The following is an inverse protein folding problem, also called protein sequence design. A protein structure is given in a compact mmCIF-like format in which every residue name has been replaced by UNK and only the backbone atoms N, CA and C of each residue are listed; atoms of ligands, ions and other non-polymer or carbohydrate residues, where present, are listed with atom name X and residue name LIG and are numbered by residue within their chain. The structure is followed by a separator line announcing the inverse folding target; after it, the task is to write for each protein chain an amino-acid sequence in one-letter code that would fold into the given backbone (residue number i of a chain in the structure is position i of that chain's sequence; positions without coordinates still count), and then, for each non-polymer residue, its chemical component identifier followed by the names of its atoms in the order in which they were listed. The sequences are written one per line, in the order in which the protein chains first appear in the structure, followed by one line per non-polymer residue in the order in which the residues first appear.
data_IF_293380138038
#
_entry.id   IF_293380138038
#
_cell.length_a   1.000
_cell.length_b   1.000
_cell.length_c   1.000
_cell.angle_alpha   90.00
_cell.angle_beta   90.00
_cell.angle_gamma   90.00
#
_symmetry.space_group_name_H-M   'P 1'
#
loop_
_entity.id
_entity.type
_entity.pdbx_description
1 polymer ?
#
# COMPACT_ATOMS: atom_id res chain seq x y z
N UNK A 1 -0.70 42.63 -18.90
CA UNK A 1 -1.51 41.84 -19.14
C UNK A 1 -1.55 40.66 -18.15
N UNK A 2 -3.07 40.73 -17.68
CA UNK A 2 -3.32 39.77 -16.41
C UNK A 2 -3.52 38.51 -17.21
N UNK A 3 -2.28 37.15 -16.57
CA UNK A 3 -2.64 36.16 -17.25
C UNK A 3 -3.84 35.15 -16.78
N UNK A 4 -3.76 34.52 -18.42
CA UNK A 4 -5.34 33.89 -17.89
C UNK A 4 -5.66 33.23 -17.29
N UNK A 5 -6.83 32.52 -16.75
CA UNK A 5 -7.00 31.35 -15.52
C UNK A 5 -6.60 30.18 -16.02
N UNK A 6 -5.49 29.42 -17.59
CA UNK A 6 -5.48 28.29 -17.70
C UNK A 6 -3.63 28.57 -17.52
N UNK A 7 -3.48 29.36 -18.25
CA UNK A 7 -1.91 30.23 -17.84
C UNK A 7 -1.74 30.10 -16.17
N UNK A 8 -2.60 30.54 -15.24
CA UNK A 8 -2.85 30.15 -13.79
C UNK A 8 -2.35 28.84 -13.76
N UNK A 9 -3.48 27.98 -13.82
CA UNK A 9 -3.25 27.09 -13.33
C UNK A 9 -2.25 26.07 -14.13
N UNK A 10 -1.65 26.05 -15.18
CA UNK A 10 -0.63 25.48 -15.65
C UNK A 10 0.97 26.17 -14.98
N UNK A 11 0.56 27.37 -14.50
CA UNK A 11 2.01 27.67 -13.55
C UNK A 11 1.63 26.83 -12.13
N UNK A 12 0.36 26.56 -11.72
CA UNK A 12 0.31 25.93 -10.48
C UNK A 12 0.45 24.58 -10.84
N UNK A 13 0.43 23.93 -11.50
CA UNK A 13 0.45 22.50 -12.10
C UNK A 13 2.10 22.13 -12.05
N UNK A 14 2.96 23.19 -12.38
CA UNK A 14 4.10 23.09 -12.52
C UNK A 14 5.18 23.72 -11.55
N UNK A 15 4.44 24.72 -10.93
CA UNK A 15 4.78 24.84 -9.78
C UNK A 15 4.94 23.60 -8.38
N UNK A 16 3.92 22.98 -8.42
CA UNK A 16 3.48 21.55 -7.90
C UNK A 16 4.59 20.10 -8.32
N UNK A 17 4.39 20.06 -9.33
CA UNK A 17 6.06 19.30 -9.88
C UNK A 17 7.20 19.88 -9.70
N UNK A 18 7.68 21.23 -9.72
CA UNK A 18 9.20 21.53 -9.14
C UNK A 18 9.57 21.81 -7.78
N UNK A 19 7.98 22.01 -6.83
CA UNK A 19 8.73 21.91 -5.91
C UNK A 19 9.17 20.40 -5.34
N UNK A 20 8.98 19.63 -5.96
CA UNK A 20 9.85 18.30 -5.39
C UNK A 20 11.01 17.87 -6.24
N UNK A 21 11.55 19.15 -6.81
CA UNK A 21 12.61 19.14 -7.70
C UNK A 21 13.96 20.20 -6.77
N UNK A 22 13.99 19.88 -5.16
CA UNK A 22 14.93 20.16 -4.16
C UNK A 22 16.24 19.50 -4.76
N UNK A 23 17.43 20.39 -4.95
CA UNK A 23 18.91 19.83 -5.90
C UNK A 23 19.29 18.85 -4.00
N UNK A 24 19.08 17.67 -4.54
CA UNK A 24 20.12 16.50 -3.86
C UNK A 24 21.14 16.10 -5.16
N UNK A 25 22.33 16.72 -5.17
CA UNK A 25 23.73 16.12 -6.11
C UNK A 25 23.97 14.49 -5.53
N UNK A 26 23.52 14.03 -5.01
CA UNK A 26 23.66 12.58 -4.51
C UNK A 26 23.65 11.47 -5.75
N UNK A 27 24.03 10.73 -6.33
CA UNK A 27 24.06 9.80 -7.21
C UNK A 27 22.93 8.84 -7.82
N UNK A 28 22.00 9.32 -8.24
CA UNK A 28 20.64 8.91 -8.22
C UNK A 28 20.62 7.28 -8.46
N UNK A 29 20.21 6.24 -7.50
CA UNK A 29 20.49 5.08 -7.03
C UNK A 29 19.57 4.14 -8.21
N UNK A 30 19.05 4.87 -9.26
CA UNK A 30 18.23 4.31 -10.20
C UNK A 30 18.58 4.71 -11.79
N UNK A 31 19.21 4.14 -12.45
CA UNK A 31 19.86 4.02 -13.56
C UNK A 31 19.40 3.83 -14.81
N UNK A 32 18.51 3.35 -14.24
CA UNK A 32 17.71 2.93 -16.08
C UNK A 32 16.24 3.18 -16.11
N UNK A 33 15.99 3.11 -17.28
CA UNK A 33 14.67 3.79 -17.75
C UNK A 33 13.82 3.05 -16.94
N UNK A 34 13.25 3.75 -16.36
CA UNK A 34 12.25 3.42 -15.07
C UNK A 34 10.25 3.96 -15.73
N UNK A 35 9.55 3.05 -16.05
CA UNK A 35 7.91 2.56 -16.48
C UNK A 35 7.21 2.14 -15.67
N UNK A 36 6.01 2.23 -14.86
CA UNK A 36 5.33 1.00 -14.36
C UNK A 36 3.76 1.97 -14.82
N UNK A 37 2.79 1.19 -14.16
CA UNK A 37 1.60 1.19 -14.32
C UNK A 37 1.41 1.66 -12.71
N UNK A 38 0.14 2.14 -12.61
CA UNK A 38 -0.23 2.58 -11.38
C UNK A 38 -2.20 2.50 -11.87
N UNK A 39 -3.33 2.24 -10.84
CA UNK A 39 -4.55 2.05 -11.03
C UNK A 39 -4.88 3.45 -10.45
N UNK A 40 -5.79 4.89 -11.45
CA UNK A 40 -5.94 5.88 -10.57
C UNK A 40 -6.87 5.82 -9.92
N UNK A 41 -6.61 6.64 -8.58
CA UNK A 41 -7.43 6.70 -7.77
C UNK A 41 -9.10 7.43 -7.78
N UNK A 42 -8.75 8.47 -9.25
CA UNK A 42 -9.80 9.46 -9.61
C UNK A 42 -11.29 8.64 -10.52
N UNK A 43 -12.06 9.17 -10.44
CA UNK A 43 -13.30 8.45 -10.95
C UNK A 43 -13.86 9.66 -11.64
N UNK A 44 -13.96 9.69 -13.15
CA UNK A 44 -14.38 10.70 -14.16
C UNK A 44 -15.58 10.38 -14.53
N UNK A 45 -16.77 9.98 -13.62
CA UNK A 45 -18.31 10.60 -13.79
C UNK A 45 -18.43 10.54 -12.61
N UNK A 46 -20.30 11.41 -12.56
CA UNK A 46 -21.50 11.48 -12.14
C UNK A 46 -21.52 10.87 -10.60
N UNK A 47 -21.80 12.04 -9.62
CA UNK A 47 -22.34 12.01 -8.41
C UNK A 47 -23.13 10.62 -8.03
N UNK A 48 -23.80 10.31 -8.91
CA UNK A 48 -24.93 9.34 -8.48
C UNK A 48 -25.25 7.75 -8.67
N UNK A 49 -23.84 7.67 -9.30
CA UNK A 49 -23.50 5.79 -9.60
C UNK A 49 -22.07 5.71 -8.87
N UNK A 50 -21.70 6.08 -7.69
CA UNK A 50 -20.11 5.65 -7.22
C UNK A 50 -20.16 4.04 -7.04
N UNK A 51 -21.19 3.82 -6.74
CA UNK A 51 -20.84 2.38 -6.16
C UNK A 51 -19.69 1.04 -6.57
N UNK A 52 -20.38 -0.03 -6.88
CA UNK A 52 -19.44 -0.79 -7.64
C UNK A 52 -19.15 -0.78 -9.01
N UNK A 53 -19.67 0.32 -9.91
CA UNK A 53 -19.83 0.58 -10.67
C UNK A 53 -18.63 1.48 -10.93
N UNK A 54 -17.93 2.58 -9.73
CA UNK A 54 -16.62 2.92 -10.03
C UNK A 54 -15.93 2.58 -9.87
N UNK A 55 -15.49 1.56 -9.28
CA UNK A 55 -14.35 0.42 -8.61
C UNK A 55 -14.07 -0.51 -10.25
N UNK A 56 -14.97 -0.41 -10.78
CA UNK A 56 -15.00 -1.26 -12.64
C UNK A 56 -14.68 -0.65 -13.25
N UNK A 57 -14.52 1.05 -13.32
CA UNK A 57 -14.11 2.42 -14.66
C UNK A 57 -12.59 2.89 -13.74
N UNK A 58 -11.86 2.20 -12.66
CA UNK A 58 -10.42 2.38 -12.40
C UNK A 58 -9.63 2.87 -13.24
N UNK A 59 -9.18 3.52 -14.32
CA UNK A 59 -8.22 3.58 -15.26
C UNK A 59 -7.01 3.08 -15.06
N UNK A 60 -6.53 2.51 -15.80
CA UNK A 60 -4.70 2.56 -15.43
C UNK A 60 -3.66 3.58 -16.08
N UNK A 61 -2.87 4.02 -15.56
CA UNK A 61 -2.18 5.02 -15.24
C UNK A 61 -0.54 4.39 -15.52
N UNK A 62 -0.10 4.73 -17.01
CA UNK A 62 1.26 4.99 -17.26
C UNK A 62 2.13 5.69 -16.65
N UNK A 63 3.12 5.42 -16.46
CA UNK A 63 4.11 6.70 -15.52
C UNK A 63 5.33 6.16 -15.92
N UNK A 64 6.15 7.55 -16.15
CA UNK A 64 7.29 7.15 -16.64
C UNK A 64 8.27 8.44 -15.76
N UNK A 65 10.13 8.24 -16.24
CA UNK A 65 10.99 8.99 -15.57
C UNK A 65 11.64 9.25 -16.18
N UNK A 66 11.43 10.77 -17.48
CA UNK A 66 12.30 10.91 -18.53
C UNK A 66 13.83 10.98 -18.42
N UNK A 67 14.53 11.58 -17.02
CA UNK A 67 15.92 11.55 -17.15
C UNK A 67 16.46 10.48 -16.91
N UNK A 68 15.97 9.43 -16.38
CA UNK A 68 16.48 7.58 -16.24
C UNK A 68 16.70 7.33 -17.45
N UNK A 69 16.24 7.23 -18.63
CA UNK A 69 16.37 6.48 -20.12
C UNK A 69 17.01 7.36 -20.99
N UNK A 70 18.14 8.20 -20.08
CA UNK A 70 19.24 8.63 -21.24
C UNK A 70 18.58 9.50 -22.44
N UNK A 71 17.70 10.39 -22.17
CA UNK A 71 16.95 11.32 -22.77
C UNK A 71 16.17 10.46 -24.10
N UNK A 72 16.08 8.85 -24.42
CA UNK A 72 15.98 8.61 -25.71
C UNK A 72 13.97 7.88 -25.56
N UNK A 73 13.40 8.60 -24.40
CA UNK A 73 12.51 7.88 -24.26
C UNK A 73 11.39 8.65 -25.06
N UNK A 74 10.58 8.12 -26.41
CA UNK A 74 9.48 8.74 -27.50
C UNK A 74 7.97 8.45 -27.11
N UNK A 75 8.36 6.98 -26.70
CA UNK A 75 6.65 6.84 -25.91
C UNK A 75 6.09 5.62 -25.20
N UNK A 76 5.15 5.55 -24.57
CA UNK A 76 5.13 4.95 -24.06
C UNK A 76 3.77 4.07 -24.15
N UNK A 77 3.60 2.62 -24.24
CA UNK A 77 2.63 2.16 -24.72
C UNK A 77 2.15 1.08 -23.62
N UNK A 78 0.79 0.46 -23.55
CA UNK A 78 -0.25 -0.34 -22.96
C UNK A 78 -0.52 -1.63 -23.81
N UNK A 79 -0.27 -3.07 -23.41
CA UNK A 79 -0.25 -4.06 -23.77
C UNK A 79 -1.24 -5.01 -22.95
N UNK A 80 -2.16 -5.79 -23.56
CA UNK A 80 -2.28 -6.98 -22.66
C UNK A 80 -1.46 -8.16 -22.87
N UNK A 81 -0.35 -8.40 -23.11
CA UNK A 81 0.52 -9.29 -23.55
C UNK A 81 2.45 -8.73 -22.84
N UNK A 82 3.24 -9.42 -22.59
CA UNK A 82 4.64 -8.96 -22.12
C UNK A 82 5.40 -9.14 -23.83
N UNK A 83 5.76 -7.61 -24.18
CA UNK A 83 6.24 -7.46 -25.30
C UNK A 83 7.58 -7.66 -25.41
N UNK A 84 8.27 -8.41 -24.29
CA UNK A 84 9.89 -9.23 -24.47
C UNK A 84 9.09 -10.63 -25.13
N UNK A 85 8.08 -10.86 -24.91
CA UNK A 85 7.69 -12.48 -25.79
C UNK A 85 7.91 -13.05 -26.82
N UNK A 86 8.78 -13.79 -27.85
CA UNK A 86 9.01 -14.07 -29.06
C UNK A 86 7.59 -14.07 -29.80
N UNK A 87 6.60 -14.65 -28.89
CA UNK A 87 4.95 -14.79 -29.71
C UNK A 87 4.51 -13.09 -29.69
N UNK A 88 5.11 -11.88 -29.34
CA UNK A 88 3.96 -10.66 -29.00
C UNK A 88 3.92 -10.54 -30.43
N UNK A 89 2.36 -9.98 -30.26
CA UNK A 89 2.03 -9.56 -31.73
C UNK A 89 1.56 -8.18 -30.75
N UNK A 90 2.51 -7.00 -31.44
CA UNK A 90 2.10 -5.45 -31.26
C UNK A 90 0.42 -5.32 -31.42
N UNK A 91 -0.01 -5.83 -32.19
CA UNK A 91 -1.09 -5.21 -33.13
C UNK A 91 -2.51 -5.67 -32.46
N UNK A 92 -2.24 -7.03 -31.81
CA UNK A 92 -3.35 -7.81 -30.98
C UNK A 92 -3.47 -7.27 -29.66
N UNK A 93 -2.22 -7.45 -29.29
CA UNK A 93 -1.70 -7.14 -27.83
C UNK A 93 -1.81 -5.75 -27.62
N UNK A 94 -1.92 -4.47 -28.39
CA UNK A 94 -2.32 -3.20 -27.98
C UNK A 94 -3.60 -2.57 -27.34
N UNK A 95 -3.10 -2.18 -26.08
CA UNK A 95 -4.26 -1.07 -25.49
C UNK A 95 -4.54 0.11 -25.24
N UNK A 96 -3.45 0.72 -25.61
CA UNK A 96 -3.33 2.17 -25.35
C UNK A 96 -1.63 3.16 -25.68
N UNK A 97 -1.63 3.95 -26.04
CA UNK A 97 0.04 4.61 -25.87
C UNK A 97 0.02 6.27 -25.55
N UNK A 98 0.89 6.81 -25.37
CA UNK A 98 1.28 8.13 -25.08
C UNK A 98 2.74 8.63 -25.84
N UNK A 99 2.77 9.62 -26.50
CA UNK A 99 3.77 10.05 -27.28
C UNK A 99 4.49 11.02 -25.83
N UNK A 100 5.50 10.85 -24.76
CA UNK A 100 6.07 11.39 -24.15
C UNK A 100 6.51 12.80 -23.93
N UNK A 101 6.93 13.25 -25.10
CA UNK A 101 7.04 14.79 -25.11
C UNK A 101 6.22 15.68 -25.59
N UNK A 102 5.19 14.87 -26.24
CA UNK A 102 3.79 16.26 -26.25
C UNK A 102 3.08 15.85 -25.50
N UNK A 103 3.50 15.42 -23.85
CA UNK A 103 2.71 15.13 -22.71
C UNK A 103 3.10 15.94 -21.36
N UNK A 104 2.32 16.94 -21.50
CA UNK A 104 2.94 17.93 -20.36
C UNK A 104 3.16 17.35 -18.74
N UNK A 105 3.09 15.69 -18.50
CA UNK A 105 2.70 15.23 -17.28
C UNK A 105 3.57 14.04 -17.67
N UNK A 106 4.58 13.10 -16.53
CA UNK A 106 5.11 12.05 -16.66
C UNK A 106 4.22 11.02 -16.04
N UNK A 107 3.27 11.42 -16.96
CA UNK A 107 1.60 10.39 -16.83
C UNK A 107 0.85 9.97 -17.08
N UNK A 108 0.16 9.21 -18.08
CA UNK A 108 -0.92 9.15 -19.14
C UNK A 108 -1.80 8.41 -18.35
N UNK A 109 -3.71 8.91 -18.64
CA UNK A 109 -4.28 8.44 -18.01
C UNK A 109 -5.35 7.40 -18.87
N UNK A 110 -4.77 6.18 -18.86
CA UNK A 110 -5.67 5.31 -20.47
C UNK A 110 -6.81 5.31 -20.47
N UNK A 111 -7.69 4.74 -21.45
CA UNK A 111 -8.93 4.38 -21.53
C UNK A 111 -9.29 2.77 -20.90
N UNK A 112 -7.96 1.99 -21.01
CA UNK A 112 -7.91 0.50 -20.00
C UNK A 112 -8.33 1.14 -18.60
N UNK A 113 -9.05 -0.04 -18.02
CA UNK A 113 -9.37 -0.54 -16.78
C UNK A 113 -9.28 -1.32 -15.83
N UNK A 114 -9.04 -1.29 -14.90
CA UNK A 114 -8.95 -2.69 -14.02
C UNK A 114 -9.80 -3.18 -13.53
N UNK A 115 -10.80 -2.71 -13.16
CA UNK A 115 -12.44 -3.53 -12.66
C UNK A 115 -11.84 -3.81 -11.54
N UNK A 116 -11.89 -5.21 -11.64
CA UNK A 116 -11.94 -6.19 -10.81
C UNK A 116 -11.12 -7.43 -11.12
N UNK A 117 -10.32 -7.52 -11.79
CA UNK A 117 -9.46 -8.92 -11.83
C UNK A 117 -9.90 -10.02 -11.00
N UNK A 118 -9.76 -10.85 -11.47
CA UNK A 118 -9.23 -12.48 -11.40
C UNK A 118 -7.82 -11.52 -10.85
N UNK A 119 -7.28 -12.73 -9.51
CA UNK A 119 -5.86 -12.42 -9.01
C UNK A 119 -5.42 -13.72 -9.61
N UNK A 120 -3.98 -13.53 -10.58
CA UNK A 120 -3.03 -14.96 -11.00
C UNK A 120 -2.34 -15.48 -9.62
N UNK A 121 -1.92 -16.72 -10.23
CA UNK A 121 -1.09 -17.62 -9.71
C UNK A 121 -2.24 -18.29 -8.45
N UNK A 122 -3.43 -18.78 -8.43
CA UNK A 122 -3.98 -19.10 -7.74
C UNK A 122 -4.24 -17.99 -6.22
N UNK A 123 -4.01 -16.86 -6.26
CA UNK A 123 -4.05 -15.90 -5.29
C UNK A 123 -5.78 -15.74 -5.26
N UNK A 124 -6.83 -15.60 -6.19
CA UNK A 124 -7.65 -15.34 -6.24
C UNK A 124 -8.40 -15.33 -4.82
N UNK A 125 -9.52 -14.59 -4.59
CA UNK A 125 -9.89 -15.10 -3.14
C UNK A 125 -11.22 -15.99 -3.01
N UNK A 126 -12.41 -15.93 -4.06
CA UNK A 126 -12.95 -16.75 -4.46
C UNK A 126 -12.91 -18.09 -4.59
N UNK A 127 -11.42 -18.49 -5.39
CA UNK A 127 -10.72 -19.39 -5.55
C UNK A 127 -10.52 -20.38 -4.75
N UNK A 128 -9.82 -19.75 -3.47
CA UNK A 128 -9.56 -20.03 -2.24
C UNK A 128 -10.34 -19.75 -1.22
N UNK A 129 -11.40 -19.45 -1.07
CA UNK A 129 -12.51 -20.07 -0.23
C UNK A 129 -13.29 -21.42 -0.79
N UNK A 130 -13.33 -21.25 -2.18
CA UNK A 130 -13.89 -22.43 -2.80
C UNK A 130 -13.19 -24.04 -2.45
N UNK A 131 -11.63 -23.87 -2.28
CA UNK A 131 -10.83 -25.16 -2.03
C UNK A 131 -10.62 -25.15 -0.67
N UNK A 132 -10.85 -24.06 0.35
CA UNK A 132 -11.00 -24.47 1.88
C UNK A 132 -12.32 -25.26 2.45
N UNK A 133 -13.47 -25.10 1.26
CA UNK A 133 -14.69 -25.24 1.39
C UNK A 133 -14.85 -26.80 1.14
N UNK A 134 -14.23 -27.16 0.00
CA UNK A 134 -13.62 -28.67 -0.21
C UNK A 134 -12.74 -29.26 0.35
N UNK A 135 -12.19 -28.99 1.20
CA UNK A 135 -11.01 -29.62 1.67
C UNK A 135 -9.65 -29.70 1.15
N UNK A 136 -9.72 -29.12 -0.16
CA UNK A 136 -8.48 -28.70 -0.96
C UNK A 136 -7.78 -28.36 0.03
N UNK A 137 -6.31 -28.43 -0.49
CA UNK A 137 -4.99 -27.63 0.49
C UNK A 137 -4.51 -27.41 -1.40
N UNK A 138 -4.57 -26.74 -1.90
CA UNK A 138 -4.14 -26.27 -2.98
C UNK A 138 -3.60 -24.94 -2.94
N UNK A 139 -1.98 -25.01 -2.75
CA UNK A 139 -1.72 -23.99 -2.00
C UNK A 139 -1.43 -22.95 -3.38
N UNK A 140 -1.63 -21.57 -3.33
CA UNK A 140 -1.47 -20.42 -4.75
C UNK A 140 0.09 -20.47 -5.04
N UNK A 141 0.49 -20.31 -6.40
CA UNK A 141 2.00 -20.33 -6.48
C UNK A 141 2.88 -19.03 -6.20
N UNK A 142 3.81 -19.26 -5.12
CA UNK A 142 4.62 -18.02 -4.51
C UNK A 142 4.87 -17.27 -5.93
N UNK A 143 5.58 -16.02 -5.45
CA UNK A 143 6.49 -15.10 -6.51
C UNK A 143 5.24 -14.23 -7.14
N UNK A 144 6.13 -13.41 -7.99
CA UNK A 144 5.42 -12.03 -8.82
C UNK A 144 4.42 -12.60 -9.81
N UNK A 145 3.41 -12.26 -9.94
CA UNK A 145 2.39 -12.88 -11.10
C UNK A 145 1.71 -11.23 -11.73
N UNK A 146 1.80 -11.29 -12.82
CA UNK A 146 1.38 -10.49 -13.88
C UNK A 146 -0.05 -10.29 -13.96
N UNK A 147 -0.80 -9.07 -14.29
CA UNK A 147 -1.84 -9.27 -14.89
C UNK A 147 -1.71 -8.84 -16.25
N UNK A 148 -2.62 -9.14 -17.26
CA UNK A 148 -2.79 -8.63 -18.66
C UNK A 148 -2.68 -7.72 -19.20
N UNK A 149 -1.39 -7.09 -18.00
CA UNK A 149 -1.58 -5.41 -18.54
C UNK A 149 -0.03 -4.91 -18.52
N UNK A 150 0.70 -4.79 -19.66
CA UNK A 150 2.08 -4.72 -19.88
C UNK A 150 2.70 -3.15 -20.23
N UNK A 151 3.14 -2.23 -19.55
CA UNK A 151 3.64 -1.10 -19.53
C UNK A 151 5.58 -1.26 -20.57
N UNK A 152 5.26 -0.21 -21.90
CA UNK A 152 6.79 -0.29 -22.56
C UNK A 152 7.30 0.67 -23.31
N UNK A 153 8.09 1.19 -22.85
CA UNK A 153 8.88 2.35 -22.97
C UNK A 153 9.86 2.47 -24.36
N UNK A 154 9.56 3.33 -25.77
CA UNK A 154 10.08 2.81 -26.42
C UNK A 154 10.24 3.99 -27.20
N UNK A 155 12.26 3.94 -27.68
CA UNK A 155 12.57 5.01 -28.53
C UNK A 155 11.94 5.76 -29.61
N UNK A 156 12.68 6.65 -30.50
CA UNK A 156 11.86 6.99 -31.49
C UNK A 156 11.91 6.04 -32.72
N UNK A 157 12.77 5.21 -32.57
CA UNK A 157 13.07 3.92 -33.77
C UNK A 157 12.36 2.91 -33.62
N UNK A 158 12.01 2.74 -32.30
CA UNK A 158 11.02 1.38 -31.80
C UNK A 158 11.86 0.47 -31.03
N UNK A 159 12.50 0.95 -30.63
CA UNK A 159 13.59 0.09 -29.59
C UNK A 159 13.27 0.06 -28.32
N UNK A 160 12.61 -1.13 -27.72
CA UNK A 160 12.07 -1.15 -26.37
C UNK A 160 13.46 -0.84 -25.44
N UNK A 161 13.17 -0.09 -24.80
CA UNK A 161 13.93 0.81 -23.66
C UNK A 161 13.64 0.05 -22.81
N UNK A 162 12.66 0.09 -21.88
CA UNK A 162 11.99 -1.10 -20.71
C UNK A 162 10.73 -1.43 -20.89
N UNK A 163 10.17 -2.31 -19.96
CA UNK A 163 8.94 -2.73 -19.96
C UNK A 163 9.03 -3.19 -18.31
N UNK A 164 7.35 -3.37 -17.97
CA UNK A 164 7.13 -3.85 -16.66
C UNK A 164 5.55 -4.15 -16.86
N UNK A 165 4.92 -4.89 -16.02
CA UNK A 165 3.72 -5.23 -15.58
C UNK A 165 2.93 -5.05 -14.60
N UNK A 166 1.91 -4.28 -14.20
CA UNK A 166 1.14 -4.75 -13.22
C UNK A 166 0.72 -6.35 -12.67
N UNK A 167 1.25 -5.81 -11.68
CA UNK A 167 1.44 -7.71 -10.47
C UNK A 167 1.39 -7.61 -9.29
N UNK A 168 1.06 -8.77 -8.90
CA UNK A 168 0.65 -9.14 -7.81
C UNK A 168 1.91 -9.55 -6.82
N UNK A 169 1.94 -8.94 -5.58
CA UNK A 169 3.49 -9.09 -4.50
C UNK A 169 3.36 -10.00 -3.52
N UNK A 170 2.36 -11.22 -3.59
CA UNK A 170 1.97 -11.95 -2.52
C UNK A 170 3.01 -12.56 -1.73
N UNK A 171 4.35 -13.24 -2.04
CA UNK A 171 5.49 -13.44 -1.04
C UNK A 171 7.01 -12.98 -1.90
N UNK A 172 6.90 -11.72 -1.64
CA UNK A 172 8.20 -10.54 -1.92
C UNK A 172 9.31 -10.59 -0.42
N UNK A 173 8.44 -10.97 0.48
CA UNK A 173 9.69 -11.14 1.66
C UNK A 173 10.30 -12.39 1.02
N UNK A 174 9.39 -13.57 1.30
CA UNK A 174 10.17 -14.86 0.71
C UNK A 174 11.03 -14.98 -0.21
N UNK A 175 10.51 -14.09 -1.40
CA UNK A 175 11.05 -14.27 -2.45
C UNK A 175 13.14 -13.39 -1.81
N UNK A 176 12.57 -12.90 -1.12
CA UNK A 176 13.97 -11.75 -0.52
C UNK A 176 14.34 -12.65 0.52
N UNK A 177 14.03 -13.96 0.93
CA UNK A 177 14.59 -13.97 2.14
C UNK A 177 16.24 -14.32 3.06
N UNK A 178 17.17 -14.80 1.53
CA UNK A 178 18.54 -15.10 2.03
C UNK A 178 19.30 -13.89 2.11
N UNK A 179 18.21 -12.57 1.33
CA UNK A 179 18.99 -10.76 1.52
C UNK A 179 18.52 -10.42 2.54
N UNK A 180 17.58 -10.69 3.56
CA UNK A 180 16.66 -9.57 4.23
C UNK A 180 16.45 -10.61 5.66
N UNK A 181 16.79 -11.77 5.62
CA UNK A 181 16.65 -12.56 7.29
C UNK A 181 17.05 -11.94 8.43
N UNK A 182 18.44 -11.23 8.05
CA UNK A 182 19.58 -10.59 9.32
C UNK A 182 18.65 -9.32 9.20
N UNK A 183 17.83 -8.74 8.77
CA UNK A 183 17.36 -7.79 8.90
C UNK A 183 16.67 -7.09 9.94
N UNK A 184 16.24 -6.58 10.87
CA UNK A 184 15.21 -5.96 11.79
C UNK A 184 14.00 -5.10 11.26
N UNK A 185 12.99 -5.55 11.61
CA UNK A 185 11.63 -5.39 11.44
C UNK A 185 11.54 -3.86 10.98
N UNK A 186 12.42 -3.10 12.09
CA UNK A 186 12.59 -1.49 11.75
C UNK A 186 13.44 -1.35 11.05
N UNK A 187 14.26 -1.65 10.23
CA UNK A 187 14.90 -1.31 9.47
C UNK A 187 14.44 -1.73 8.13
N UNK A 188 13.50 -2.52 7.40
CA UNK A 188 13.14 -2.83 6.06
C UNK A 188 11.72 -1.49 6.05
N UNK A 189 12.07 -0.98 4.78
CA UNK A 189 10.89 -0.41 4.04
C UNK A 189 9.62 -1.43 4.31
N UNK A 190 8.63 -1.19 4.53
CA UNK A 190 6.90 -2.18 4.26
C UNK A 190 5.91 -1.26 4.29
N UNK A 191 5.58 -1.26 3.07
CA UNK A 191 4.67 -0.99 2.18
C UNK A 191 3.31 -1.16 3.07
N UNK A 192 2.46 -0.32 3.35
CA UNK A 192 0.98 -0.51 4.10
C UNK A 192 0.47 0.70 3.92
N UNK A 193 -1.03 0.67 4.69
CA UNK A 193 -2.27 0.97 4.23
C UNK A 193 -3.00 1.66 5.46
N UNK A 194 -3.42 3.02 5.02
CA UNK A 194 -3.67 3.65 5.79
C UNK A 194 -5.56 3.34 6.08
N UNK A 195 -6.19 3.18 7.17
CA UNK A 195 -7.05 2.74 7.84
C UNK A 195 -8.29 1.61 6.45
N UNK A 196 -6.91 0.59 6.88
CA UNK A 196 -6.75 -0.85 5.63
C UNK A 196 -8.37 -1.57 5.86
N UNK A 197 -9.20 -1.39 6.85
CA UNK A 197 -10.45 -1.89 6.91
C UNK A 197 -11.53 -1.11 6.04
N UNK A 198 -11.17 0.06 5.68
CA UNK A 198 -12.06 1.19 5.45
C UNK A 198 -11.94 0.84 3.83
N UNK A 199 -12.79 -0.54 3.01
CA UNK A 199 -12.91 -0.55 1.45
C UNK A 199 -13.78 -0.65 1.27
N UNK A 200 -14.36 -0.68 0.08
CA UNK A 200 -15.86 -0.79 -1.14
C UNK A 200 -16.14 -2.14 -0.77
N UNK A 201 -16.93 -2.50 0.32
CA UNK A 201 -17.58 -3.83 0.73
C UNK A 201 -18.39 -4.14 -0.90
N UNK A 202 -18.73 -5.42 -0.90
CA UNK A 202 -20.14 -5.71 -2.02
C UNK A 202 -21.63 -5.11 -1.68
N UNK A 203 -21.99 -4.58 -0.43
CA UNK A 203 -23.00 -3.80 -0.28
C UNK A 203 -22.87 -2.78 -0.11
N UNK A 204 -22.83 -2.22 -1.36
CA UNK A 204 -22.45 -0.08 -0.82
C UNK A 204 -24.45 -0.27 -1.25
N UNK A 205 -25.60 -0.16 -0.48
CA UNK A 205 -26.51 -0.10 -0.45
C UNK A 205 -26.41 1.47 -0.03
N UNK A 206 -26.95 2.20 -0.83
CA UNK A 206 -28.43 3.15 -0.28
C UNK A 206 -27.27 4.62 0.75
N UNK A 207 -26.74 4.52 1.11
CA UNK A 207 -25.94 5.57 2.18
C UNK A 207 -25.47 6.38 0.89
N UNK A 208 -25.71 7.93 1.76
CA UNK A 208 -25.36 9.10 0.65
C UNK A 208 -24.36 9.38 0.03
N UNK A 209 -23.74 9.38 -1.70
CA UNK A 209 -22.35 9.24 -1.79
C UNK A 209 -21.30 10.03 -1.12
N UNK A 210 -21.06 11.19 -0.47
CA UNK A 210 -20.92 12.16 0.57
C UNK A 210 -20.49 11.40 1.38
N UNK A 211 -21.12 10.80 2.17
CA UNK A 211 -20.56 9.80 3.25
C UNK A 211 -19.20 8.97 2.97
N UNK A 212 -19.75 8.44 1.85
CA UNK A 212 -18.64 7.09 1.23
C UNK A 212 -17.31 7.68 0.37
N UNK A 213 -17.10 8.55 0.32
CA UNK A 213 -16.45 9.70 -0.33
C UNK A 213 -15.35 10.09 0.20
N UNK A 214 -15.96 9.96 1.82
CA UNK A 214 -14.86 10.60 2.75
C UNK A 214 -14.76 9.43 3.98
N UNK A 215 -15.32 8.59 4.11
CA UNK A 215 -14.91 7.11 4.71
C UNK A 215 -14.34 6.00 3.87
N UNK A 216 -14.23 6.01 2.52
CA UNK A 216 -13.16 4.86 2.41
C UNK A 216 -12.03 5.03 1.88
N UNK A 217 -10.87 4.55 2.16
CA UNK A 217 -9.25 4.64 2.10
C UNK A 217 -8.81 4.04 1.45
N UNK A 218 -9.57 2.80 0.87
CA UNK A 218 -9.04 1.24 0.03
C UNK A 218 -10.43 1.19 -0.76
N UNK A 219 -9.30 0.42 -2.41
CA UNK A 219 -10.45 -0.25 -2.45
C UNK A 219 -10.55 -2.07 -3.16
N UNK A 220 -9.40 -2.26 -2.43
CA UNK A 220 -8.91 -3.57 -2.12
C UNK A 220 -9.37 -4.25 -0.59
N UNK A 221 -9.82 -5.66 -0.38
CA UNK A 221 -10.13 -6.00 0.63
C UNK A 221 -8.64 -5.95 1.21
N UNK A 222 -8.82 -6.85 2.74
CA UNK A 222 -7.71 -6.79 3.31
C UNK A 222 -7.09 -8.22 2.60
N UNK A 223 -7.33 -9.03 2.23
CA UNK A 223 -6.82 -10.07 1.50
C UNK A 223 -6.10 -9.66 0.32
N UNK A 224 -6.63 -9.06 -0.02
CA UNK A 224 -6.16 -7.93 -1.87
C UNK A 224 -5.02 -6.99 -1.42
N UNK A 225 -5.53 -6.67 -0.58
CA UNK A 225 -4.37 -5.21 -0.21
C UNK A 225 -2.72 -6.34 0.03
N UNK A 226 -2.87 -7.44 0.91
CA UNK A 226 -1.95 -8.54 1.28
C UNK A 226 -1.49 -9.13 0.39
N UNK A 227 -1.94 -10.06 -0.71
CA UNK A 227 -1.94 -10.54 -1.97
C UNK A 227 -1.28 -9.26 -2.93
N UNK A 228 -1.80 -7.94 -3.22
CA UNK A 228 -0.80 -7.14 -3.40
C UNK A 228 0.69 -6.87 -3.14
N UNK A 229 0.90 -7.37 -1.64
CA UNK A 229 2.26 -7.08 -1.13
C UNK A 229 1.78 -5.93 -0.19
N UNK A 230 1.31 -5.55 0.48
CA UNK A 230 0.93 -4.73 1.73
C UNK A 230 1.13 -5.33 2.88
N UNK A 231 2.07 -5.10 3.80
CA UNK A 231 2.54 -5.67 5.37
C UNK A 231 2.12 -5.27 6.27
N UNK A 232 1.65 -3.60 5.99
CA UNK A 232 1.37 -3.35 7.18
C UNK A 232 -0.17 -2.37 7.41
N UNK A 233 -1.23 -2.82 8.11
CA UNK A 233 -2.49 -2.52 8.22
C UNK A 233 -3.02 -2.18 9.70
N UNK A 234 -3.37 -0.15 8.86
CA UNK A 234 -3.68 0.37 10.36
C UNK A 234 -5.74 -0.04 10.71
N UNK A 235 -6.18 -0.57 11.47
CA UNK A 235 -7.28 -1.05 11.48
C UNK A 235 -7.21 -0.23 13.14
N UNK A 236 -8.92 0.60 13.13
CA UNK A 236 -9.46 1.23 13.67
C UNK A 236 -10.99 0.34 13.39
N UNK A 237 -11.50 0.29 15.47
CA UNK A 237 -11.91 -0.33 15.86
C UNK A 237 -13.32 0.15 16.64
N UNK A 238 -14.49 0.04 16.13
CA UNK A 238 -15.70 0.19 17.00
C UNK A 238 -16.50 -0.69 17.77
N UNK A 239 -16.86 -0.58 19.14
CA UNK A 239 -17.73 -1.25 19.80
C UNK A 239 -19.42 -1.02 19.65
N UNK A 240 -20.15 -1.89 19.09
CA UNK A 240 -21.58 -1.58 18.97
C UNK A 240 -22.86 -2.98 19.71
N UNK A 241 -22.67 -2.76 20.81
CA UNK A 241 -23.31 -3.45 22.25
C UNK A 241 -24.36 -4.36 21.75
N UNK A 242 -25.76 -3.81 20.93
CA UNK A 242 -26.73 -4.08 20.46
C UNK A 242 -26.68 -4.52 19.00
N UNK A 243 -25.69 -5.33 18.66
CA UNK A 243 -25.02 -5.82 17.37
C UNK A 243 -24.75 -7.17 17.55
N UNK A 244 -25.33 -8.49 17.08
CA UNK A 244 -24.74 -9.67 16.50
C UNK A 244 -22.95 -10.02 16.50
N UNK A 245 -22.52 -9.20 15.67
CA UNK A 245 -21.04 -8.59 16.00
C UNK A 245 -21.03 -7.27 16.22
N UNK A 246 -20.19 -7.64 17.48
CA UNK A 246 -20.19 -6.29 17.96
C UNK A 246 -19.08 -5.11 17.89
N UNK A 247 -17.68 -5.89 17.18
CA UNK A 247 -16.91 -5.08 16.70
C UNK A 247 -17.02 -4.83 15.17
N UNK A 248 -16.61 -3.65 15.03
CA UNK A 248 -16.72 -3.42 13.54
C UNK A 248 -15.11 -2.03 13.18
N UNK A 249 -15.07 -2.51 11.98
CA UNK A 249 -14.32 -1.39 11.29
C UNK A 249 -14.82 0.02 11.03
N UNK A 250 -14.33 1.00 11.71
CA UNK A 250 -14.63 2.47 11.44
C UNK A 250 -13.90 3.10 10.93
N UNK A 251 -14.66 4.05 10.16
CA UNK A 251 -13.91 5.37 9.89
C UNK A 251 -14.48 6.73 10.69
N UNK A 252 -13.78 7.12 11.75
CA UNK A 252 -14.45 8.22 12.67
C UNK A 252 -15.27 7.36 13.19
N UNK A 253 -16.79 8.11 12.96
CA UNK A 253 -17.98 7.14 13.56
C UNK A 253 -18.65 6.45 12.24
N UNK A 254 -18.48 6.55 11.39
CA UNK A 254 -19.19 5.45 10.20
C UNK A 254 -18.84 4.12 10.60
N UNK A 255 -19.36 2.97 10.81
CA UNK A 255 -19.22 2.31 10.63
C UNK A 255 -18.68 1.03 9.23
N UNK A 256 -18.11 0.35 8.83
CA UNK A 256 -17.31 0.14 7.65
C UNK A 256 -18.14 -1.26 7.50
N UNK A 257 -17.20 -2.56 8.23
CA UNK A 257 -17.52 -4.21 8.01
C UNK A 257 -16.92 -4.74 9.10
N UNK A 258 -17.76 -5.69 9.43
CA UNK A 258 -17.23 -6.21 10.49
C UNK A 258 -15.66 -6.55 10.65
N UNK A 259 -15.49 -6.52 12.15
CA UNK A 259 -13.88 -6.63 12.18
C UNK A 259 -13.67 -8.19 11.95
N UNK A 260 -14.38 -9.47 12.07
CA UNK A 260 -14.02 -10.47 12.97
C UNK A 260 -13.48 -11.35 11.22
N UNK A 261 -14.25 -11.06 9.55
CA UNK A 261 -14.37 -11.35 8.46
C UNK A 261 -12.66 -10.90 8.48
N UNK A 262 -12.26 -9.18 8.60
CA UNK A 262 -11.17 -9.02 8.63
C UNK A 262 -9.66 -9.63 9.06
N UNK A 263 -10.17 -9.86 10.03
CA UNK A 263 -8.79 -11.30 10.82
C UNK A 263 -8.75 -12.17 10.40
N UNK A 264 -10.37 -13.00 9.57
CA UNK A 264 -9.87 -13.77 8.74
C UNK A 264 -9.44 -13.92 8.00
N UNK A 265 -9.21 -12.66 7.10
CA UNK A 265 -8.33 -12.34 5.83
C UNK A 265 -6.70 -12.78 6.00
N UNK A 266 -6.50 -11.81 7.77
CA UNK A 266 -5.23 -11.78 8.04
C UNK A 266 -4.71 -13.46 8.03
N UNK A 267 -5.35 -13.99 8.54
CA UNK A 267 -5.29 -15.25 8.92
C UNK A 267 -4.56 -16.30 8.11
N UNK A 268 -5.84 -15.88 6.83
CA UNK A 268 -5.89 -16.91 5.42
C UNK A 268 -4.88 -16.50 4.79
N UNK A 269 -4.07 -15.38 4.44
CA UNK A 269 -2.94 -15.07 3.75
C UNK A 269 -1.76 -15.57 5.21
N UNK A 270 -1.72 -14.93 6.13
CA UNK A 270 -0.35 -16.22 6.89
C UNK A 270 -0.35 -17.27 6.94
N UNK A 271 -1.55 -18.25 6.62
CA UNK A 271 -1.48 -19.62 6.03
C UNK A 271 -0.94 -20.03 4.87
N UNK A 272 -1.58 -19.03 4.02
CA UNK A 272 -0.76 -19.67 2.62
C UNK A 272 0.29 -18.57 2.24
N UNK A 273 0.84 -18.02 2.96
CA UNK A 273 2.34 -17.14 2.79
C UNK A 273 3.35 -17.27 3.76
N UNK A 274 3.96 -18.69 4.09
CA UNK A 274 4.64 -18.83 5.12
C UNK A 274 5.78 -18.49 5.47
N UNK A 275 6.04 -17.41 4.65
CA UNK A 275 7.40 -16.45 4.57
C UNK A 275 7.19 -15.08 4.77
N UNK A 276 6.17 -14.83 4.83
CA UNK A 276 5.63 -13.53 5.27
C UNK A 276 5.06 -13.15 6.71
N UNK A 277 6.06 -11.58 6.95
CA UNK A 277 5.42 -11.10 8.14
C UNK A 277 4.64 -9.89 7.92
N UNK A 278 3.54 -9.83 8.73
CA UNK A 278 2.11 -9.19 8.61
C UNK A 278 2.31 -8.11 10.19
N UNK A 279 2.21 -6.98 9.70
CA UNK A 279 1.98 -5.88 11.23
C UNK A 279 0.63 -5.79 11.52
N UNK A 280 -0.59 -6.11 12.32
CA UNK A 280 -1.38 -5.21 12.36
C UNK A 280 -1.79 -4.54 13.71
N UNK A 281 -2.00 -2.99 13.54
CA UNK A 281 -1.94 -2.20 14.44
C UNK A 281 -3.27 -1.67 14.41
N UNK A 282 -4.19 -2.03 15.96
CA UNK A 282 -5.11 -1.36 16.46
C UNK A 282 -4.70 -0.24 17.08
N UNK A 283 -4.83 0.86 15.43
CA UNK A 283 -4.47 2.46 16.12
C UNK A 283 -5.43 3.18 17.18
N UNK A 284 -6.39 2.89 16.06
CA UNK A 284 -7.86 3.98 17.29
C UNK A 284 -9.38 3.30 17.53
N UNK A 285 -9.85 3.70 18.65
CA UNK A 285 -11.12 3.40 19.26
C UNK A 285 -12.33 4.03 18.69
N UNK A 286 -12.55 4.74 17.64
CA UNK A 286 -13.47 5.91 17.95
C UNK A 286 -14.71 5.61 18.20
N UNK A 287 -15.67 4.84 19.04
CA UNK A 287 -16.84 4.42 18.89
C UNK A 287 -16.88 3.10 19.87
N UNK A 288 -17.64 3.27 21.36
CA UNK A 288 -18.03 2.70 22.03
C UNK A 288 -16.98 2.24 23.15
N UNK A 289 -15.55 2.67 23.02
CA UNK A 289 -14.59 2.38 23.43
C UNK A 289 -14.39 3.97 25.08
N UNK A 290 -15.35 4.74 24.87
CA UNK A 290 -15.07 5.58 25.96
C UNK A 290 -16.50 5.44 27.36
N UNK A 291 -16.21 6.45 28.27
CA UNK A 291 -17.07 6.56 29.37
C UNK A 291 -16.44 6.02 30.92
N UNK A 292 -16.60 5.36 31.45
CA UNK A 292 -16.65 4.86 32.65
C UNK A 292 -14.84 3.96 32.81
N UNK A 293 -14.08 4.25 33.41
CA UNK A 293 -12.87 3.25 33.43
C UNK A 293 -13.23 2.05 33.03
N UNK A 294 -14.00 1.12 33.95
CA UNK A 294 -13.90 -0.40 33.81
C UNK A 294 -15.01 -0.52 32.97
N UNK A 295 -15.93 -0.08 31.83
CA UNK A 295 -16.64 -0.53 31.03
C UNK A 295 -15.82 -0.26 30.09
N UNK A 296 -14.80 0.17 29.77
CA UNK A 296 -14.03 0.73 28.79
C UNK A 296 -12.82 -0.20 28.70
N UNK A 297 -12.19 -0.69 29.83
CA UNK A 297 -11.36 -1.63 29.62
C UNK A 297 -11.51 -2.92 29.23
N UNK A 298 -12.92 -3.28 29.79
CA UNK A 298 -13.25 -4.42 29.75
C UNK A 298 -13.82 -4.83 28.07
N UNK A 299 -14.15 -3.43 27.49
CA UNK A 299 -14.70 -3.54 25.76
C UNK A 299 -13.11 -3.55 24.68
N UNK A 300 -11.81 -3.31 25.57
CA UNK A 300 -10.37 -3.67 25.12
C UNK A 300 -10.15 -5.61 25.62
N UNK A 301 -10.87 -5.56 26.70
CA UNK A 301 -10.05 -7.11 26.85
C UNK A 301 -11.12 -8.15 25.93
N UNK A 302 -12.28 -7.94 25.95
CA UNK A 302 -13.00 -8.82 24.78
C UNK A 302 -12.55 -8.32 23.25
N UNK A 303 -12.02 -7.47 22.51
CA UNK A 303 -11.35 -7.33 21.35
C UNK A 303 -10.25 -8.09 21.53
N UNK A 304 -9.57 -7.98 22.81
CA UNK A 304 -7.78 -8.55 22.58
C UNK A 304 -8.44 -10.25 22.68
N UNK A 305 -9.39 -10.72 23.36
CA UNK A 305 -9.42 -11.98 23.17
C UNK A 305 -10.05 -12.68 21.49
N UNK A 306 -10.98 -11.67 20.96
CA UNK A 306 -11.15 -11.80 19.75
C UNK A 306 -9.68 -11.99 18.89
N UNK A 307 -8.83 -10.69 19.23
CA UNK A 307 -7.67 -10.85 17.95
C UNK A 307 -7.21 -12.14 18.32
N UNK A 308 -6.93 -12.56 19.70
CA UNK A 308 -6.72 -14.09 19.90
C UNK A 308 -6.54 -15.05 19.37
N UNK A 309 -8.22 -14.91 19.52
CA UNK A 309 -8.74 -16.32 18.71
C UNK A 309 -8.77 -16.57 17.55
N UNK A 310 -8.66 -15.56 16.94
CA UNK A 310 -8.41 -15.42 15.21
C UNK A 310 -6.78 -15.66 14.95
N UNK A 311 -6.17 -14.82 15.55
CA UNK A 311 -4.40 -14.43 15.51
C UNK A 311 -3.83 -14.83 16.20
N UNK A 312 -4.10 -15.21 17.40
CA UNK A 312 -3.28 -15.34 18.52
C UNK A 312 -1.86 -16.60 18.57
N UNK A 313 -2.36 -17.61 17.44
CA UNK A 313 -1.44 -18.72 17.08
C UNK A 313 -0.33 -18.28 15.94
N UNK A 314 -0.36 -17.28 15.53
CA UNK A 314 0.48 -16.97 14.71
C UNK A 314 0.72 -15.42 15.55
N UNK A 315 0.55 -14.84 16.49
CA UNK A 315 1.20 -13.83 16.56
C UNK A 315 2.97 -14.31 17.23
N UNK A 316 3.95 -13.16 17.56
CA UNK A 316 4.78 -13.17 17.89
C UNK A 316 4.77 -12.36 18.88
N UNK A 317 5.69 -13.04 20.16
CA UNK A 317 6.23 -12.42 21.33
C UNK A 317 6.65 -10.98 20.72
N UNK A 318 5.85 -9.43 22.20
CA UNK A 318 6.49 -8.81 21.49
C UNK A 318 7.94 -8.11 22.92
N UNK A 319 8.93 -7.68 22.42
CA UNK A 319 10.13 -7.05 22.36
C UNK A 319 10.10 -5.67 22.72
N UNK A 320 10.23 -5.78 24.32
CA UNK A 320 9.53 -3.94 24.64
C UNK A 320 11.12 -2.92 23.87
N UNK A 321 12.07 -3.41 23.92
CA UNK A 321 13.25 -2.76 23.53
C UNK A 321 13.72 -2.80 22.38
N UNK A 322 14.03 -3.44 21.43
CA UNK A 322 14.15 -3.99 20.15
C UNK A 322 13.09 -4.80 19.19
N UNK A 323 13.04 -4.27 17.70
CA UNK A 323 12.65 -4.75 16.56
C UNK A 323 13.03 -6.33 16.87
N UNK A 324 12.26 -7.05 16.28
CA UNK A 324 12.56 -8.64 15.92
C UNK A 324 13.76 -8.51 14.59
N UNK A 325 14.13 -10.00 14.51
CA UNK A 325 15.00 -10.09 13.29
C UNK A 325 13.70 -10.96 12.42
N UNK A 326 13.75 -10.50 10.96
CA UNK A 326 13.31 -11.55 10.22
C UNK A 326 13.65 -13.43 10.56
N UNK A 327 14.69 -13.46 11.13
CA UNK A 327 15.29 -14.76 11.07
C UNK A 327 14.81 -15.32 12.49
N UNK A 328 14.51 -14.66 13.36
CA UNK A 328 13.84 -15.02 14.75
C UNK A 328 12.27 -15.31 14.27
N UNK A 329 11.40 -14.40 13.44
CA UNK A 329 9.82 -14.25 13.62
C UNK A 329 9.72 -15.73 12.31
N UNK A 330 11.13 -16.07 11.54
CA UNK A 330 10.62 -17.19 10.61
C UNK A 330 10.85 -18.81 11.66
N UNK A 331 12.36 -18.62 12.56
CA UNK A 331 12.37 -19.64 13.45
C UNK A 331 11.49 -19.95 14.12
N UNK A 332 10.52 -19.11 14.95
CA UNK A 332 9.88 -19.18 15.68
C UNK A 332 8.24 -19.91 14.91
N UNK A 333 8.34 -19.50 13.35
CA UNK A 333 6.96 -19.72 12.88
C UNK A 333 6.00 -18.81 13.57
N UNK A 334 6.09 -17.63 14.49
CA UNK A 334 5.16 -16.36 14.73
C UNK A 334 5.73 -15.37 14.14
N UNK A 335 5.30 -15.02 12.86
CA UNK A 335 5.34 -14.01 12.03
C UNK A 335 4.25 -12.87 12.17
N UNK A 336 3.21 -12.78 12.70
CA UNK A 336 2.35 -11.82 12.47
C UNK A 336 2.42 -10.57 14.44
N UNK A 337 2.60 -9.68 13.63
CA UNK A 337 2.82 -8.27 15.10
C UNK A 337 1.68 -7.63 15.04
N UNK A 338 1.16 -7.43 16.48
CA UNK A 338 0.03 -7.28 16.36
C UNK A 338 -0.12 -6.14 17.43
N UNK A 339 -0.07 -4.74 17.37
CA UNK A 339 0.17 -3.81 18.09
C UNK A 339 -1.53 -3.21 18.49
N UNK A 340 -1.42 -2.47 19.54
CA UNK A 340 -2.79 -2.11 20.55
C UNK A 340 -2.36 -0.58 20.72
N UNK A 341 -2.97 0.39 20.23
CA UNK A 341 -3.05 1.42 21.18
C UNK A 341 -3.17 1.72 22.65
N UNK A 342 -3.69 0.79 23.07
CA UNK A 342 -4.61 0.91 24.05
C UNK A 342 -4.18 -0.46 25.17
N UNK A 343 -2.71 -1.07 25.00
CA UNK A 343 -2.53 -2.14 25.34
C UNK A 343 -2.41 -2.40 26.99
N UNK A 344 -2.22 -1.04 27.47
CA UNK A 344 -2.52 -0.75 29.05
C UNK A 344 -3.73 -0.96 29.88
N UNK A 345 -4.73 -0.51 28.66
CA UNK A 345 -5.83 -0.51 29.16
C UNK A 345 -6.65 -2.35 29.37
N UNK A 346 -5.63 -3.30 28.44
CA UNK A 346 -6.25 -4.55 28.17
C UNK A 346 -6.16 -5.07 29.93
N UNK A 347 -5.67 -4.80 30.37
CA UNK A 347 -5.15 -5.75 31.56
C UNK A 347 -4.80 -7.55 31.86
N UNK A 348 -3.81 -7.49 30.66
CA UNK A 348 -3.52 -9.00 29.61
C UNK A 348 -2.55 -9.24 31.24
N UNK A 349 -2.65 -10.34 31.69
CA UNK A 349 -1.75 -11.50 32.52
C UNK A 349 -0.36 -10.75 31.47
N UNK A 350 0.87 -10.95 32.58
CA UNK A 350 2.17 -10.38 31.87
C UNK A 350 2.61 -11.85 31.02
N UNK A 351 1.90 -12.73 30.69
CA UNK A 351 2.47 -13.77 29.76
C UNK A 351 1.61 -13.17 28.35
N UNK A 352 0.76 -12.34 27.92
CA UNK A 352 0.17 -12.22 27.01
C UNK A 352 0.75 -11.16 26.13
N UNK A 353 2.18 -11.54 25.81
CA UNK A 353 3.39 -10.88 25.34
C UNK A 353 3.10 -10.75 23.88
N UNK A 354 1.87 -11.53 23.00
CA UNK A 354 1.28 -11.40 21.75
C UNK A 354 0.94 -10.08 21.58
N UNK A 355 0.57 -9.25 22.54
CA UNK A 355 0.20 -8.15 22.26
C UNK A 355 1.33 -6.80 22.28
N UNK A 356 1.66 -6.09 21.26
CA UNK A 356 2.72 -5.45 21.08
C UNK A 356 2.18 -4.24 21.74
N UNK A 357 2.76 -3.05 22.78
CA UNK A 357 2.42 -1.83 23.01
C UNK A 357 2.44 -0.77 21.76
N UNK A 358 1.89 0.63 21.86
CA UNK A 358 1.52 1.34 20.35
C UNK A 358 2.77 1.48 20.16
N UNK A 359 2.44 1.08 18.85
CA UNK A 359 2.97 1.99 17.33
C UNK A 359 3.30 3.06 17.32
N UNK A 360 4.61 3.47 17.26
CA UNK A 360 4.44 4.96 16.71
C UNK A 360 3.68 5.13 15.34
N UNK A 361 2.14 6.31 15.58
CA UNK A 361 2.22 6.26 14.11
C UNK A 361 2.83 7.90 13.71
N UNK A 362 3.20 8.28 12.60
CA UNK A 362 3.78 9.66 12.60
C UNK A 362 2.46 9.81 11.30
N UNK A 363 1.36 11.32 11.82
CA UNK A 363 0.11 11.61 10.96
C UNK A 363 0.14 12.95 11.06
N UNK A 364 0.58 13.91 10.12
CA UNK A 364 1.02 15.06 9.82
C UNK A 364 -0.95 15.98 9.64
N UNK A 365 -1.68 15.38 9.53
CA UNK A 365 -3.32 15.99 9.53
C UNK A 365 -2.82 17.01 8.23
N UNK A 366 -2.51 16.69 7.39
CA UNK A 366 -2.23 17.60 5.95
C UNK A 366 -3.56 17.34 4.79
N UNK A 367 -3.57 19.21 4.40
CA UNK A 367 -4.37 18.93 3.71
C UNK A 367 -4.24 19.85 1.80
N UNK A 368 -3.13 19.29 1.62
CA UNK A 368 -2.21 19.80 0.52
C UNK A 368 -0.76 19.15 0.66
N UNK A 369 -0.70 18.56 -0.81
CA UNK A 369 0.91 17.97 -0.97
C UNK A 369 1.90 18.60 -0.74
N UNK A 370 2.13 20.03 -0.66
CA UNK A 370 3.52 20.41 0.23
C UNK A 370 3.53 20.48 1.41
N UNK A 371 2.32 20.38 2.39
CA UNK A 371 1.90 20.40 3.31
C UNK A 371 2.46 18.90 3.74
N UNK A 372 2.09 18.36 3.06
CA UNK A 372 2.16 16.62 3.61
C UNK A 372 3.92 16.28 3.03
N UNK A 373 4.38 17.17 1.81
CA UNK A 373 5.87 16.87 1.80
C UNK A 373 6.74 17.29 3.04
N UNK A 374 6.37 18.52 3.71
CA UNK A 374 7.24 19.17 4.40
C UNK A 374 6.70 18.49 6.20
N UNK A 375 5.99 17.55 5.84
CA UNK A 375 5.76 16.89 7.34
C UNK A 375 6.71 15.14 6.99
N UNK A 376 6.02 15.21 6.10
CA UNK A 376 7.46 13.42 5.58
C UNK A 376 8.37 14.08 5.79
N UNK A 377 9.12 15.43 5.55
CA UNK A 377 9.97 15.50 5.66
C UNK A 377 10.76 15.40 7.11
N UNK A 378 9.91 16.39 7.64
CA UNK A 378 10.46 16.71 9.89
C UNK A 378 10.06 15.01 9.90
N UNK A 379 9.38 14.69 9.58
CA UNK A 379 8.94 12.80 10.41
C UNK A 379 10.01 12.04 9.90
N UNK A 380 10.65 11.88 9.23
CA UNK A 380 12.09 11.24 8.33
C UNK A 380 13.18 11.54 9.08
N UNK A 381 13.17 13.08 8.99
CA UNK A 381 14.07 13.57 10.05
C UNK A 381 14.26 13.18 11.76
N UNK A 382 13.15 12.89 12.38
CA UNK A 382 12.93 13.12 13.52
C UNK A 382 12.74 11.50 14.05
N UNK A 383 12.35 10.50 12.88
CA UNK A 383 12.01 9.08 13.15
C UNK A 383 12.85 8.30 12.50
N UNK A 384 13.96 8.57 11.73
CA UNK A 384 14.73 7.45 10.79
C UNK A 384 15.69 7.12 12.08
N UNK A 385 16.24 6.15 11.94
CA UNK A 385 17.18 5.09 12.77
C UNK A 385 16.42 4.47 14.01
N UNK A 386 15.45 5.04 14.29
CA UNK A 386 14.40 4.09 15.80
C UNK A 386 14.86 3.11 15.22
N UNK A 387 15.15 2.47 17.18
CA UNK A 387 15.29 1.02 16.96
C UNK A 387 13.86 0.17 17.13
N UNK A 388 12.89 0.62 17.44
CA UNK A 388 11.63 -0.17 17.07
C UNK A 388 10.81 0.41 15.72
N UNK A 389 9.75 -0.41 15.23
CA UNK A 389 8.79 0.12 14.07
C UNK A 389 8.14 1.07 14.05
N UNK A 390 7.94 1.84 13.24
CA UNK A 390 7.21 3.30 13.60
C UNK A 390 6.17 3.58 11.83
N UNK A 391 5.26 3.82 11.81
CA UNK A 391 4.56 4.31 10.75
C UNK A 391 4.65 5.61 10.05
N UNK A 392 5.03 6.07 8.83
CA UNK A 392 4.71 7.77 8.26
C UNK A 392 3.43 7.09 7.49
N UNK A 393 2.19 8.03 8.23
CA UNK A 393 0.72 8.20 6.77
C UNK A 393 0.98 8.90 6.10
N UNK A 394 1.07 8.73 4.86
CA UNK A 394 1.76 9.51 3.84
C UNK A 394 -0.11 9.58 2.83
N UNK A 395 -0.61 10.32 3.41
CA UNK A 395 -2.33 10.35 3.30
C UNK A 395 -2.65 12.16 3.14
N UNK A 396 -3.38 12.59 2.22
CA UNK A 396 -4.02 14.18 3.03
C UNK A 396 -5.28 13.64 3.61
N UNK A 397 -5.64 14.56 4.54
CA UNK A 397 -6.63 14.08 5.61
C UNK A 397 -7.08 16.10 5.25
N UNK A 398 -9.00 15.50 4.78
CA UNK A 398 -10.01 16.17 4.89
C UNK A 398 -9.98 17.47 5.97
N UNK A 399 -10.91 18.95 5.88
CA UNK A 399 -11.42 19.27 6.91
C UNK A 399 -12.65 18.96 6.99
N UNK A 400 -13.39 18.96 8.24
CA UNK A 400 -14.51 18.34 8.45
C UNK A 400 -15.56 19.56 7.67
N UNK A 401 -15.28 20.64 6.98
CA UNK A 401 -15.78 21.53 6.08
C UNK A 401 -15.97 21.21 4.63
N UNK A 402 -14.81 19.87 4.33
CA UNK A 402 -14.83 19.51 3.07
C UNK A 402 -15.84 19.25 2.32
N UNK A 403 -16.80 17.82 3.34
CA UNK A 403 -17.65 16.72 3.29
C UNK A 403 -18.74 17.98 2.45
N UNK A 404 -18.87 19.24 2.94
CA UNK A 404 -20.27 20.44 2.88
C UNK A 404 -19.69 20.98 1.87
N UNK A 405 -18.60 21.88 1.68
CA UNK A 405 -18.41 22.75 0.92
C UNK A 405 -17.64 22.14 -0.56
N UNK A 406 -16.87 21.03 -0.36
CA UNK A 406 -16.61 20.30 -1.42
C UNK A 406 -16.92 18.92 -1.65
N UNK A 407 -18.10 18.65 -1.86
CA UNK A 407 -18.77 16.98 -1.71
C UNK A 407 -17.93 16.16 -2.48
N UNK A 408 -17.96 16.73 -3.78
CA UNK A 408 -17.05 15.60 -4.46
C UNK A 408 -15.83 15.54 -4.55
N UNK A 409 -14.85 16.37 -3.55
CA UNK A 409 -13.30 16.18 -3.34
C UNK A 409 -13.24 14.85 -3.34
N UNK A 410 -13.84 14.19 -2.13
CA UNK A 410 -13.41 13.01 -0.96
C UNK A 410 -12.20 12.22 -1.12
N UNK A 411 -12.05 11.69 -0.07
CA UNK A 411 -10.32 10.92 -0.57
C UNK A 411 -9.76 10.52 -1.70
N UNK A 412 -10.50 10.18 -2.66
CA UNK A 412 -10.12 9.10 -3.51
C UNK A 412 -9.14 10.49 -4.32
N UNK A 413 -9.87 11.29 -4.48
CA UNK A 413 -9.32 13.00 -5.47
C UNK A 413 -8.29 13.26 -4.35
N UNK A 414 -7.88 13.18 -3.01
CA UNK A 414 -7.33 13.77 -2.13
C UNK A 414 -5.90 12.62 -2.45
N UNK A 415 -6.03 11.49 -2.99
CA UNK A 415 -5.16 10.56 -2.80
C UNK A 415 -4.42 10.53 -3.99
N UNK A 416 -5.30 10.81 -5.24
CA UNK A 416 -4.75 11.04 -7.07
C UNK A 416 -3.72 12.40 -6.60
N UNK A 417 -4.27 13.39 -6.05
CA UNK A 417 -3.13 14.69 -5.98
C UNK A 417 -1.91 14.41 -5.44
N UNK A 418 -1.25 13.46 -4.80
CA UNK A 418 -0.55 12.83 -4.06
C UNK A 418 0.34 11.48 -4.43
N UNK A 419 -0.44 10.97 -4.28
CA UNK A 419 -0.16 9.23 -4.85
C UNK A 419 1.31 8.99 -5.59
N UNK A 420 1.43 9.83 -6.61
CA UNK A 420 2.44 9.95 -7.82
C UNK A 420 3.50 10.57 -7.20
N UNK A 421 3.56 11.93 -6.35
CA UNK A 421 4.62 12.26 -5.26
C UNK A 421 5.30 11.77 -4.40
N UNK A 422 4.40 11.06 -3.84
CA UNK A 422 4.89 10.09 -2.93
C UNK A 422 5.76 8.91 -3.59
N UNK A 423 5.09 7.87 -4.42
CA UNK A 423 6.16 7.35 -4.57
C UNK A 423 7.45 7.65 -4.87
N UNK A 424 7.98 9.13 -5.98
CA UNK A 424 9.03 9.93 -6.39
C UNK A 424 9.47 10.24 -4.87
N UNK A 425 8.74 10.42 -3.98
CA UNK A 425 9.63 10.94 -2.66
C UNK A 425 10.23 10.05 -2.06
N UNK A 426 9.81 8.84 -1.47
CA UNK A 426 10.20 7.66 -0.91
C UNK A 426 11.12 6.55 -1.95
N UNK A 427 11.14 6.70 -3.26
CA UNK A 427 12.31 6.36 -4.17
C UNK A 427 13.21 6.98 -4.13
N UNK A 428 13.37 8.46 -4.26
CA UNK A 428 14.29 9.35 -4.92
C UNK A 428 15.09 9.82 -3.35
N UNK A 429 14.23 10.15 -2.22
CA UNK A 429 15.06 10.46 -1.38
C UNK A 429 14.93 9.79 0.15
N UNK A 430 14.14 8.96 0.13
CA UNK A 430 13.60 8.38 1.66
C UNK A 430 13.65 7.15 1.64
N UNK A 431 14.31 6.15 0.84
CA UNK A 431 14.26 4.64 0.34
C UNK A 431 15.63 4.17 1.34
N UNK A 432 16.62 5.32 2.09
CA UNK A 432 17.34 4.22 3.03
C UNK A 432 16.80 4.21 4.06
N UNK A 433 16.10 5.85 4.97
CA UNK A 433 15.48 5.72 5.71
C UNK A 433 13.98 5.11 6.33
N UNK A 434 13.18 5.14 5.53
CA UNK A 434 11.90 5.08 6.04
C UNK A 434 11.83 3.14 6.66
N UNK A 435 10.52 3.46 7.60
CA UNK A 435 10.13 1.65 7.83
C UNK A 435 8.65 2.11 7.29
N UNK A 436 8.14 2.12 8.09
CA UNK A 436 6.33 1.77 7.53
C UNK A 436 5.70 2.94 6.61
N UNK A 437 5.47 2.81 5.81
CA UNK A 437 4.63 4.17 4.78
C UNK A 437 3.34 3.20 4.18
N UNK A 438 2.32 3.67 5.26
CA UNK A 438 1.01 3.57 4.96
C UNK A 438 0.59 4.87 3.98
N UNK A 439 -0.21 4.11 2.91
CA UNK A 439 -1.32 5.29 2.02
C UNK A 439 -2.67 4.89 1.73
N UNK A 440 -3.32 5.49 1.14
CA UNK A 440 -4.79 5.92 0.76
C UNK A 440 -4.82 5.35 -0.30
N UNK A 441 -5.67 4.13 -1.21
CA UNK A 441 -5.56 3.87 -2.19
C UNK A 441 -4.37 2.99 -3.01
N UNK A 442 -4.05 2.20 -1.91
CA UNK A 442 -2.62 1.74 -2.13
C UNK A 442 -1.83 1.26 -3.68
N UNK A 443 -3.35 0.96 -4.82
CA UNK A 443 -2.87 0.74 -5.68
C UNK A 443 -2.29 2.24 -7.00
N UNK A 444 -2.53 3.00 -6.50
CA UNK A 444 -2.61 4.27 -6.80
C UNK A 444 -1.72 5.24 -6.92
N UNK A 445 -0.52 4.42 -6.06
CA UNK A 445 0.85 4.22 -6.03
C UNK A 445 2.28 3.53 -5.86
N UNK A 446 2.96 3.62 -6.05
CA UNK A 446 4.33 2.19 -6.50
C UNK A 446 5.03 1.89 -5.46
N UNK A 447 4.48 2.43 -4.01
CA UNK A 447 4.59 1.93 -2.53
C UNK A 447 5.34 0.81 -2.51
N UNK A 448 4.93 -0.09 -2.88
CA UNK A 448 5.02 -2.09 -2.77
C UNK A 448 6.36 -2.12 -3.30
N UNK A 449 6.71 -1.88 -5.30
CA UNK A 449 7.43 -2.04 -5.47
C UNK A 449 8.73 -1.18 -4.98
N UNK A 450 8.55 0.20 -4.38
CA UNK A 450 9.56 0.95 -4.19
C UNK A 450 10.00 0.36 -2.69
N UNK A 451 9.20 0.03 -1.84
CA UNK A 451 9.80 -0.93 -0.43
C UNK A 451 10.76 -1.99 -1.07
N UNK A 452 10.39 -2.95 -2.08
CA UNK A 452 11.21 -3.91 -2.22
C UNK A 452 12.34 -3.77 -2.86
N UNK A 453 12.35 -2.90 -4.04
CA UNK A 453 13.80 -2.08 -4.19
C UNK A 453 14.45 -1.43 -3.16
N UNK A 454 14.07 -0.96 -2.71
CA UNK A 454 14.72 0.01 -1.20
C UNK A 454 15.35 -1.46 -0.55
N UNK A 455 15.08 -2.51 -0.31
CA UNK A 455 15.17 -3.28 0.97
C UNK A 455 16.00 -3.99 -0.07
N UNK A 456 15.97 -4.74 -1.50
CA UNK A 456 16.82 -5.05 -2.31
C UNK A 456 18.69 -4.21 -1.94
N UNK A 457 18.14 -2.75 -2.32
CA UNK A 457 19.25 -2.03 -2.37
C UNK A 457 20.09 -1.71 -0.57
N UNK A 458 18.70 -2.03 -0.10
CA UNK A 458 19.91 -1.87 1.79
C UNK A 458 20.60 -3.31 1.91
N UNK A 459 20.35 -4.23 1.65
CA UNK A 459 20.78 -5.71 1.58
C UNK A 459 20.79 -6.54 0.42
N UNK A 460 22.16 -6.02 0.06
CA UNK A 460 22.50 -6.38 -1.46
C UNK A 460 22.73 -8.52 -1.57
N UNK A 461 22.43 -8.91 -2.37
CA UNK A 461 23.00 -10.08 -3.01
C UNK A 461 24.57 -9.93 -2.66
N UNK A 462 24.95 -10.90 -1.38
CA UNK A 462 26.88 -10.84 -1.51
C UNK A 462 26.84 -11.55 -3.02
N UNK A 463 27.91 -11.30 -3.84
CA UNK A 463 28.33 -11.85 -4.86
C UNK A 463 29.02 -12.86 -4.19
N UNK A 464 28.80 -14.09 -4.68
CA UNK A 464 29.76 -15.26 -4.15
C UNK A 464 31.26 -14.68 -4.29
N UNK A 465 31.93 -14.34 -3.87
CA UNK A 465 33.57 -14.12 -3.80
C UNK A 465 33.63 -15.43 -4.29
N UNK A 466 33.69 -16.21 -5.54
CA UNK A 466 34.55 -17.17 -5.99
C UNK A 466 36.25 -17.42 -5.34
N UNK A 467 36.29 -18.08 -4.56
CA UNK A 467 37.64 -18.30 -3.71
C UNK A 467 38.28 -19.32 -5.14
N UNK A 468 39.66 -18.37 -5.38
CA UNK A 468 40.17 -18.84 -6.76
C UNK A 468 40.97 -19.58 -6.00
N UNK A 469 41.23 -20.75 -5.87
CA UNK A 469 42.08 -21.25 -5.07
C UNK A 469 43.26 -20.71 -5.47
N UNK A 470 44.59 -19.85 -5.01
CA UNK A 470 45.42 -19.72 -5.22
C UNK A 470 46.20 -20.96 -5.78
N UNK A 471 46.80 -20.84 -7.22
CA UNK A 471 47.19 -21.89 -7.12
C UNK A 471 48.83 -21.90 -7.02
N UNK A 472 49.61 -22.58 -6.78
CA UNK A 472 51.21 -23.01 -6.33
C UNK A 472 51.99 -22.01 -7.57
#
# INVERSE_FOLDING_TARGET
MPLTLTEFLVLLAALTTALFHSSVSDELPWDDCHVFITVGSYWYKSIKNDGLKGLQTRHLELNWEPTLCGGNLYSVFLFSEDPTNESFNQTESFLDSVVCNQHPRNFYRTNATLGRPKLPGGWDKETILRNEQNNATTMPTPGNHCLPYWIAALSRNGSLLASDCLKIRPTWMGDMKSQIEGARVSKLMIPGTHNSGCYYGKDIGSRGDVIYRFTRTQDEDIWEQLVWGARYLDLRVGYYERKNEQFWINHARERITELRPVLQDVARFMRMSPNEVVIVDFHRFPVGFSGKFQKYAVRHRWLANLINEELGSMATQCVFMSSPRLSDLWHSGKRLMVYHAKRHEVHVNWNDDWLCAPLLQAWGNQQNATGLGNYIEEAMQRYSGRPLPWSIMAELTPKYSDAILRPQRGLRMMADDVNRGITNLFRHKWWKDANIVATDFLLGNKIIDVAIEANEKRYPKYASKSYLPNGY
#
